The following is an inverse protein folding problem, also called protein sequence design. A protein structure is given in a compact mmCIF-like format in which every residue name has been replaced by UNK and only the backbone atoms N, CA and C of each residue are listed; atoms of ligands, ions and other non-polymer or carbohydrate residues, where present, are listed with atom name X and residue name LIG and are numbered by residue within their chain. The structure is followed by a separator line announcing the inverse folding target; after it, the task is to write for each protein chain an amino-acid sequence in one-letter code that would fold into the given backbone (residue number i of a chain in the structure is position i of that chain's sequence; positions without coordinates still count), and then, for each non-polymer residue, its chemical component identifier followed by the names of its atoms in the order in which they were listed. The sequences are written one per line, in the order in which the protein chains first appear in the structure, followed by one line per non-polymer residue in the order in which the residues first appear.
data_IF_987307433834
#
_entry.id   IF_987307433834
#
_cell.length_a   1.000
_cell.length_b   1.000
_cell.length_c   1.000
_cell.angle_alpha   90.00
_cell.angle_beta   90.00
_cell.angle_gamma   90.00
#
_symmetry.space_group_name_H-M   'P 1'
#
loop_
_entity.id
_entity.type
_entity.pdbx_description
1 polymer ?
2 non-polymer ?
3 non-polymer ?
4 water ?
#
# COMPACT_ATOMS: atom_id res chain seq x y z
N UNK A 5 12.04 -15.39 10.07
CA UNK A 5 11.00 -14.89 9.12
C UNK A 5 11.17 -13.37 8.98
N UNK A 6 10.87 -12.85 7.78
CA UNK A 6 11.09 -11.46 7.47
C UNK A 6 9.95 -10.91 6.60
N UNK A 7 9.71 -9.61 6.67
CA UNK A 7 8.49 -9.05 6.08
C UNK A 7 8.57 -8.86 4.55
N UNK A 8 7.42 -9.01 3.91
CA UNK A 8 7.20 -8.64 2.49
C UNK A 8 6.21 -7.49 2.48
N UNK A 9 6.62 -6.29 2.00
CA UNK A 9 5.76 -5.11 2.05
C UNK A 9 5.31 -4.79 0.64
N UNK A 10 4.00 -4.70 0.48
CA UNK A 10 3.35 -4.42 -0.79
C UNK A 10 2.74 -3.04 -0.72
N UNK A 11 3.34 -2.10 -1.45
CA UNK A 11 2.85 -0.73 -1.49
C UNK A 11 1.86 -0.69 -2.61
N UNK A 12 0.63 -0.31 -2.31
CA UNK A 12 -0.44 -0.26 -3.31
C UNK A 12 -0.85 1.22 -3.37
N UNK A 13 -0.46 1.86 -4.46
CA UNK A 13 -0.44 3.34 -4.54
C UNK A 13 -1.45 3.88 -5.53
N UNK A 14 -2.31 4.76 -5.03
CA UNK A 14 -3.36 5.43 -5.77
C UNK A 14 -2.72 6.46 -6.71
N UNK A 15 -2.87 6.26 -8.02
CA UNK A 15 -2.45 7.28 -9.02
C UNK A 15 -3.67 7.82 -9.77
N UNK A 16 -4.83 7.86 -9.12
CA UNK A 16 -6.02 8.42 -9.73
C UNK A 16 -5.96 9.94 -9.78
N UNK A 17 -6.85 10.54 -10.53
CA UNK A 17 -6.84 12.00 -10.63
C UNK A 17 -7.03 12.74 -9.32
N UNK A 18 -7.89 12.22 -8.45
CA UNK A 18 -8.13 12.83 -7.13
C UNK A 18 -6.91 13.10 -6.23
N UNK A 19 -5.89 12.28 -6.30
CA UNK A 19 -4.69 12.45 -5.47
C UNK A 19 -3.53 13.10 -6.19
N UNK A 20 -3.76 13.53 -7.43
CA UNK A 20 -2.64 13.92 -8.29
C UNK A 20 -1.78 15.04 -7.72
N UNK A 21 -2.39 15.98 -7.01
CA UNK A 21 -1.63 17.13 -6.51
C UNK A 21 -0.67 16.70 -5.39
N UNK A 22 -0.91 15.51 -4.80
CA UNK A 22 -0.12 14.97 -3.70
C UNK A 22 0.68 13.71 -4.03
N UNK A 23 0.95 13.51 -5.30
CA UNK A 23 1.76 12.38 -5.70
C UNK A 23 3.13 12.44 -5.04
N UNK A 24 3.73 13.62 -4.98
CA UNK A 24 5.05 13.72 -4.35
C UNK A 24 5.01 13.32 -2.87
N UNK A 25 3.96 13.69 -2.14
CA UNK A 25 3.79 13.24 -0.75
C UNK A 25 3.75 11.71 -0.69
N UNK A 26 2.98 11.09 -1.59
CA UNK A 26 2.89 9.63 -1.65
C UNK A 26 4.28 9.01 -1.88
N UNK A 27 4.93 9.46 -2.93
CA UNK A 27 6.27 9.02 -3.26
C UNK A 27 7.24 9.14 -2.07
N UNK A 28 7.24 10.28 -1.41
CA UNK A 28 8.19 10.52 -0.31
C UNK A 28 7.95 9.58 0.85
N UNK A 29 6.70 9.32 1.16
CA UNK A 29 6.37 8.39 2.20
C UNK A 29 6.88 6.99 1.90
N UNK A 30 6.63 6.50 0.68
CA UNK A 30 7.14 5.22 0.23
C UNK A 30 8.66 5.16 0.40
N UNK A 31 9.37 6.20 -0.03
CA UNK A 31 10.82 6.17 0.07
C UNK A 31 11.25 6.13 1.51
N UNK A 32 10.57 6.92 2.35
CA UNK A 32 10.93 6.97 3.78
C UNK A 32 10.77 5.60 4.44
N UNK A 33 9.68 4.92 4.14
CA UNK A 33 9.44 3.64 4.76
C UNK A 33 10.40 2.59 4.25
N UNK A 34 10.65 2.56 2.96
CA UNK A 34 11.61 1.64 2.34
C UNK A 34 13.03 1.79 2.93
N UNK A 35 13.45 3.03 3.16
CA UNK A 35 14.78 3.30 3.66
C UNK A 35 14.95 3.16 5.17
N UNK A 36 13.89 3.41 5.92
CA UNK A 36 13.94 3.44 7.37
C UNK A 36 13.56 2.10 7.97
N UNK A 37 12.74 1.33 7.25
CA UNK A 37 12.14 0.10 7.81
C UNK A 37 12.48 -1.21 7.06
N UNK A 38 12.51 -1.15 5.73
CA UNK A 38 12.67 -2.38 4.92
C UNK A 38 14.15 -2.79 4.97
N UNK A 39 14.47 -3.74 5.86
CA UNK A 39 15.83 -4.20 6.14
C UNK A 39 16.28 -5.17 5.01
N UNK A 40 17.58 -5.52 4.93
CA UNK A 40 18.05 -6.52 3.96
C UNK A 40 17.37 -7.87 4.06
N UNK A 41 16.71 -8.17 5.17
CA UNK A 41 15.97 -9.44 5.29
C UNK A 41 14.59 -9.35 4.71
N UNK A 42 14.17 -8.13 4.37
CA UNK A 42 12.82 -7.91 3.89
C UNK A 42 12.78 -7.73 2.38
N UNK A 43 11.57 -7.86 1.83
CA UNK A 43 11.33 -7.57 0.43
C UNK A 43 10.19 -6.55 0.28
N UNK A 44 10.19 -5.88 -0.87
CA UNK A 44 9.05 -5.00 -1.21
C UNK A 44 8.65 -5.09 -2.65
N UNK A 45 7.44 -4.62 -2.88
CA UNK A 45 6.84 -4.51 -4.17
C UNK A 45 6.10 -3.16 -4.25
N UNK A 46 6.15 -2.56 -5.44
CA UNK A 46 5.39 -1.34 -5.77
C UNK A 46 4.34 -1.60 -6.83
N UNK A 47 3.09 -1.31 -6.47
CA UNK A 47 1.94 -1.40 -7.35
C UNK A 47 1.30 -0.03 -7.40
N UNK A 48 0.86 0.38 -8.59
CA UNK A 48 0.04 1.58 -8.77
C UNK A 48 -1.31 1.22 -9.35
N UNK A 49 -2.32 2.03 -9.05
CA UNK A 49 -3.61 1.84 -9.69
C UNK A 49 -4.33 3.13 -10.01
N UNK A 50 -5.04 3.14 -11.13
CA UNK A 50 -6.07 4.14 -11.42
C UNK A 50 -7.23 3.37 -12.05
N UNK A 51 -7.47 3.51 -13.34
CA UNK A 51 -8.43 2.63 -14.03
C UNK A 51 -7.91 1.23 -14.30
N UNK A 52 -6.60 1.06 -14.30
CA UNK A 52 -5.95 -0.22 -14.30
C UNK A 52 -4.89 -0.27 -13.23
N UNK A 53 -4.49 -1.46 -12.84
CA UNK A 53 -3.41 -1.64 -11.88
C UNK A 53 -2.20 -2.25 -12.53
N UNK A 54 -1.01 -1.86 -12.07
CA UNK A 54 0.27 -2.26 -12.60
C UNK A 54 1.26 -2.53 -11.52
N UNK A 55 1.98 -3.64 -11.65
CA UNK A 55 3.18 -3.88 -10.84
C UNK A 55 4.33 -3.12 -11.43
N UNK A 56 4.69 -2.01 -10.79
CA UNK A 56 5.88 -1.27 -11.14
C UNK A 56 7.17 -1.99 -10.74
N UNK A 57 7.20 -2.53 -9.54
CA UNK A 57 8.32 -3.34 -9.05
C UNK A 57 7.78 -4.64 -8.43
N UNK A 58 8.00 -5.79 -9.06
CA UNK A 58 7.70 -7.08 -8.44
C UNK A 58 8.51 -7.32 -7.18
N UNK A 59 7.90 -8.04 -6.25
CA UNK A 59 8.50 -8.34 -4.98
C UNK A 59 10.01 -8.67 -5.09
N UNK A 60 10.84 -7.93 -4.35
CA UNK A 60 12.29 -8.09 -4.36
C UNK A 60 12.93 -7.54 -3.09
N UNK A 61 14.06 -8.15 -2.73
CA UNK A 61 14.94 -7.61 -1.71
C UNK A 61 16.18 -6.86 -2.20
N UNK A 62 16.35 -6.82 -3.50
CA UNK A 62 17.49 -6.24 -4.17
C UNK A 62 17.40 -4.71 -4.08
N UNK A 63 18.34 -4.10 -3.37
CA UNK A 63 18.32 -2.63 -3.14
C UNK A 63 18.46 -1.81 -4.43
N UNK A 64 19.21 -2.34 -5.40
CA UNK A 64 19.33 -1.75 -6.74
C UNK A 64 17.98 -1.72 -7.47
N UNK A 65 17.24 -2.82 -7.39
CA UNK A 65 15.92 -2.90 -7.99
C UNK A 65 14.98 -1.96 -7.26
N UNK A 66 15.10 -1.86 -5.94
CA UNK A 66 14.26 -0.93 -5.18
C UNK A 66 14.52 0.53 -5.65
N UNK A 67 15.79 0.92 -5.75
CA UNK A 67 16.12 2.27 -6.24
C UNK A 67 15.52 2.51 -7.63
N UNK A 68 15.64 1.54 -8.55
CA UNK A 68 15.06 1.71 -9.87
C UNK A 68 13.54 1.80 -9.77
N UNK A 69 12.94 1.03 -8.87
CA UNK A 69 11.49 1.15 -8.65
C UNK A 69 11.09 2.56 -8.18
N UNK A 70 11.88 3.15 -7.29
CA UNK A 70 11.60 4.52 -6.81
C UNK A 70 11.72 5.56 -7.94
N UNK A 71 12.71 5.38 -8.79
CA UNK A 71 12.85 6.21 -10.01
C UNK A 71 11.62 6.10 -10.89
N UNK A 72 11.11 4.89 -11.06
CA UNK A 72 9.93 4.68 -11.88
C UNK A 72 8.70 5.38 -11.25
N UNK A 73 8.58 5.32 -9.94
CA UNK A 73 7.45 5.97 -9.28
C UNK A 73 7.49 7.47 -9.45
N UNK A 74 8.70 8.03 -9.45
CA UNK A 74 8.89 9.43 -9.80
C UNK A 74 8.28 9.85 -11.15
N UNK A 75 8.19 8.94 -12.11
CA UNK A 75 7.73 9.24 -13.47
C UNK A 75 6.23 9.01 -13.64
N UNK A 76 5.57 8.56 -12.57
CA UNK A 76 4.13 8.31 -12.63
C UNK A 76 3.38 9.65 -12.73
N UNK A 77 2.35 9.69 -13.56
CA UNK A 77 1.49 10.86 -13.78
C UNK A 77 0.04 10.56 -13.43
N UNK A 78 -0.37 10.84 -12.21
CA UNK A 78 -1.72 10.49 -11.77
C UNK A 78 -2.83 11.16 -12.55
N UNK A 79 -3.78 10.32 -12.94
CA UNK A 79 -4.94 10.72 -13.71
C UNK A 79 -5.84 9.50 -13.78
N UNK A 80 -7.13 9.72 -13.90
CA UNK A 80 -8.10 8.64 -14.10
C UNK A 80 -8.84 8.19 -12.85
N UNK A 81 -9.55 7.06 -13.03
CA UNK A 81 -10.44 6.49 -12.03
C UNK A 81 -9.68 5.80 -10.90
N UNK A 82 -10.44 5.35 -9.89
CA UNK A 82 -9.89 4.85 -8.63
C UNK A 82 -10.35 3.44 -8.35
N UNK A 83 -9.72 2.50 -9.03
CA UNK A 83 -10.09 1.07 -8.89
C UNK A 83 -9.08 0.39 -7.96
N UNK A 84 -9.19 0.74 -6.67
CA UNK A 84 -8.28 0.25 -5.65
C UNK A 84 -8.32 -1.25 -5.48
N UNK A 85 -9.50 -1.86 -5.71
CA UNK A 85 -9.63 -3.33 -5.64
C UNK A 85 -8.66 -4.04 -6.61
N UNK A 86 -8.38 -3.46 -7.79
CA UNK A 86 -7.45 -4.09 -8.70
C UNK A 86 -6.01 -4.00 -8.21
N UNK A 87 -5.67 -2.91 -7.53
CA UNK A 87 -4.36 -2.81 -6.90
C UNK A 87 -4.18 -3.85 -5.79
N UNK A 88 -5.16 -3.96 -4.91
CA UNK A 88 -5.14 -4.99 -3.87
C UNK A 88 -5.02 -6.38 -4.45
N UNK A 89 -5.75 -6.64 -5.53
CA UNK A 89 -5.70 -7.95 -6.20
C UNK A 89 -4.31 -8.33 -6.68
N UNK A 90 -3.54 -7.38 -7.23
CA UNK A 90 -2.16 -7.65 -7.59
C UNK A 90 -1.23 -7.92 -6.40
N UNK A 91 -1.44 -7.26 -5.26
CA UNK A 91 -0.74 -7.64 -4.05
C UNK A 91 -1.14 -9.11 -3.69
N UNK A 92 -2.43 -9.40 -3.67
CA UNK A 92 -2.87 -10.75 -3.23
C UNK A 92 -2.31 -11.85 -4.12
N UNK A 93 -2.28 -11.61 -5.44
CA UNK A 93 -1.71 -12.57 -6.37
C UNK A 93 -0.21 -12.87 -6.08
N UNK A 94 0.56 -11.85 -5.72
CA UNK A 94 1.98 -12.05 -5.46
C UNK A 94 2.17 -12.76 -4.14
N UNK A 95 1.30 -12.43 -3.18
CA UNK A 95 1.30 -13.04 -1.85
C UNK A 95 1.00 -14.55 -2.02
N UNK A 96 0.07 -14.88 -2.90
CA UNK A 96 -0.29 -16.28 -3.15
C UNK A 96 0.88 -17.00 -3.79
N UNK A 97 1.51 -16.36 -4.75
CA UNK A 97 2.64 -16.96 -5.44
C UNK A 97 3.85 -17.13 -4.51
N UNK A 98 3.99 -16.26 -3.52
CA UNK A 98 5.08 -16.36 -2.52
C UNK A 98 4.80 -17.40 -1.42
N UNK A 99 3.56 -17.88 -1.32
CA UNK A 99 3.22 -18.94 -0.39
C UNK A 99 2.08 -18.66 0.58
N UNK A 100 1.30 -17.60 0.33
CA UNK A 100 0.19 -17.18 1.17
C UNK A 100 0.43 -17.19 2.67
N UNK A 101 -0.18 -18.16 3.35
CA UNK A 101 -0.18 -18.16 4.81
C UNK A 101 1.22 -18.36 5.36
N UNK A 102 2.10 -18.95 4.56
CA UNK A 102 3.49 -19.17 4.95
C UNK A 102 4.38 -17.94 4.88
N UNK A 103 3.85 -16.78 4.46
CA UNK A 103 4.60 -15.51 4.40
C UNK A 103 4.13 -14.56 5.50
N UNK A 104 4.98 -13.59 5.86
CA UNK A 104 4.57 -12.41 6.68
C UNK A 104 4.40 -11.10 5.87
N UNK A 105 3.23 -10.98 5.30
CA UNK A 105 2.96 -9.98 4.29
C UNK A 105 2.21 -8.80 4.88
N UNK A 106 2.58 -7.60 4.39
CA UNK A 106 2.03 -6.34 4.86
C UNK A 106 1.60 -5.61 3.59
N UNK A 107 0.37 -5.09 3.55
CA UNK A 107 -0.10 -4.27 2.46
C UNK A 107 -0.27 -2.87 2.99
N UNK A 108 0.33 -1.91 2.29
CA UNK A 108 0.22 -0.52 2.69
C UNK A 108 -0.41 0.25 1.53
N UNK A 109 -1.68 0.59 1.68
CA UNK A 109 -2.35 1.32 0.64
C UNK A 109 -2.33 2.81 0.89
N UNK A 110 -1.80 3.58 -0.09
CA UNK A 110 -1.76 5.04 -0.06
C UNK A 110 -2.88 5.58 -0.95
N UNK A 111 -3.86 6.23 -0.35
CA UNK A 111 -5.07 6.64 -1.07
C UNK A 111 -5.83 7.68 -0.29
N UNK A 112 -6.71 8.40 -0.99
CA UNK A 112 -7.71 9.23 -0.31
C UNK A 112 -9.00 8.46 0.11
N UNK A 113 -9.12 7.19 -0.28
CA UNK A 113 -10.31 6.43 0.05
C UNK A 113 -11.59 6.93 -0.62
N UNK A 114 -11.49 7.74 -1.69
CA UNK A 114 -12.66 8.32 -2.37
C UNK A 114 -13.09 7.38 -3.48
N UNK A 115 -14.04 6.51 -3.14
CA UNK A 115 -14.37 5.37 -3.96
C UNK A 115 -15.84 5.51 -4.38
N UNK A 116 -16.17 5.07 -5.57
CA UNK A 116 -17.57 5.15 -6.00
C UNK A 116 -18.17 3.86 -6.51
N UNK A 117 -19.50 3.88 -6.63
CA UNK A 117 -20.24 2.78 -7.17
C UNK A 117 -20.08 1.52 -6.35
N UNK A 118 -19.75 0.45 -7.03
CA UNK A 118 -19.47 -0.82 -6.39
C UNK A 118 -18.00 -0.98 -5.90
N UNK A 119 -17.18 0.03 -6.11
CA UNK A 119 -15.77 -0.12 -5.75
C UNK A 119 -15.56 -0.31 -4.23
N UNK A 120 -16.30 0.38 -3.36
CA UNK A 120 -16.16 0.06 -1.93
C UNK A 120 -16.39 -1.43 -1.62
N UNK A 121 -17.39 -2.04 -2.23
CA UNK A 121 -17.69 -3.44 -1.95
C UNK A 121 -16.57 -4.34 -2.46
N UNK A 122 -16.03 -4.00 -3.63
CA UNK A 122 -14.93 -4.73 -4.19
C UNK A 122 -13.65 -4.60 -3.34
N UNK A 123 -13.34 -3.39 -2.88
CA UNK A 123 -12.15 -3.13 -2.12
C UNK A 123 -12.22 -3.85 -0.76
N UNK A 124 -13.39 -3.81 -0.11
CA UNK A 124 -13.53 -4.38 1.23
C UNK A 124 -13.42 -5.91 1.12
N UNK A 125 -13.97 -6.47 0.07
CA UNK A 125 -13.86 -7.90 -0.18
C UNK A 125 -12.42 -8.30 -0.47
N UNK A 126 -11.71 -7.55 -1.33
CA UNK A 126 -10.33 -7.92 -1.64
C UNK A 126 -9.41 -7.83 -0.41
N UNK A 127 -9.68 -6.89 0.47
CA UNK A 127 -8.88 -6.73 1.70
C UNK A 127 -9.16 -7.87 2.71
N UNK A 128 -10.39 -8.31 2.75
CA UNK A 128 -10.71 -9.53 3.51
C UNK A 128 -10.02 -10.78 2.97
N UNK A 129 -9.95 -10.92 1.64
CA UNK A 129 -9.07 -11.90 1.05
C UNK A 129 -7.61 -11.74 1.52
N UNK A 130 -7.09 -10.49 1.49
CA UNK A 130 -5.71 -10.33 1.92
C UNK A 130 -5.52 -10.90 3.35
N UNK A 131 -6.41 -10.54 4.27
CA UNK A 131 -6.30 -11.03 5.67
C UNK A 131 -6.33 -12.56 5.73
N UNK A 132 -7.15 -13.15 4.88
CA UNK A 132 -7.25 -14.60 4.81
C UNK A 132 -5.99 -15.29 4.35
N UNK A 133 -5.16 -14.56 3.61
CA UNK A 133 -3.89 -15.03 3.14
C UNK A 133 -2.77 -14.78 4.14
N UNK A 134 -3.14 -14.21 5.29
CA UNK A 134 -2.25 -13.90 6.40
C UNK A 134 -1.66 -12.48 6.41
N UNK A 135 -2.04 -11.65 5.45
CA UNK A 135 -1.53 -10.28 5.33
C UNK A 135 -2.16 -9.33 6.35
N UNK A 136 -1.44 -8.31 6.79
CA UNK A 136 -2.02 -7.23 7.58
C UNK A 136 -2.08 -6.01 6.62
N UNK A 137 -3.25 -5.42 6.55
CA UNK A 137 -3.55 -4.30 5.66
C UNK A 137 -3.56 -3.00 6.43
N UNK A 138 -2.77 -2.05 5.95
CA UNK A 138 -2.65 -0.70 6.46
C UNK A 138 -3.15 0.26 5.36
N UNK A 139 -3.71 1.39 5.77
CA UNK A 139 -4.05 2.49 4.86
C UNK A 139 -3.43 3.77 5.33
N UNK A 140 -2.75 4.47 4.42
CA UNK A 140 -2.16 5.75 4.73
C UNK A 140 -2.92 6.77 3.92
N UNK A 141 -3.62 7.66 4.60
CA UNK A 141 -4.59 8.54 3.99
C UNK A 141 -4.03 9.83 3.39
N UNK A 142 -4.47 10.15 2.18
CA UNK A 142 -4.01 11.33 1.43
C UNK A 142 -5.10 12.36 1.32
N UNK A 143 -4.74 13.62 1.51
CA UNK A 143 -5.64 14.77 1.37
C UNK A 143 -6.81 14.67 2.35
N UNK A 144 -8.00 15.08 1.94
CA UNK A 144 -9.19 14.96 2.79
C UNK A 144 -9.82 13.59 2.70
N UNK A 145 -9.10 12.61 3.23
CA UNK A 145 -9.41 11.21 3.01
C UNK A 145 -10.61 10.72 3.79
N UNK A 146 -11.20 9.64 3.30
CA UNK A 146 -12.36 9.02 3.95
C UNK A 146 -11.98 8.03 5.04
N UNK A 147 -11.90 8.54 6.28
CA UNK A 147 -11.49 7.76 7.42
C UNK A 147 -12.21 6.43 7.52
N UNK A 148 -13.55 6.43 7.38
CA UNK A 148 -14.35 5.23 7.61
C UNK A 148 -14.14 4.21 6.51
N UNK A 149 -14.00 4.69 5.29
CA UNK A 149 -13.67 3.79 4.17
C UNK A 149 -12.32 3.15 4.36
N UNK A 150 -11.33 3.92 4.79
CA UNK A 150 -10.04 3.29 5.09
C UNK A 150 -10.10 2.28 6.24
N UNK A 151 -10.92 2.56 7.26
CA UNK A 151 -11.04 1.65 8.36
C UNK A 151 -11.69 0.33 7.95
N UNK A 152 -12.51 0.34 6.90
CA UNK A 152 -13.12 -0.91 6.41
C UNK A 152 -12.20 -1.72 5.48
N UNK A 153 -11.11 -1.12 5.03
CA UNK A 153 -10.09 -1.79 4.25
C UNK A 153 -8.94 -2.29 5.12
N UNK A 154 -8.43 -1.45 6.02
CA UNK A 154 -7.34 -1.80 6.90
C UNK A 154 -7.88 -2.79 7.93
N UNK A 155 -6.97 -3.47 8.62
CA UNK A 155 -7.38 -4.49 9.61
C UNK A 155 -8.17 -3.85 10.73
N UNK A 156 -7.94 -2.56 10.96
CA UNK A 156 -8.46 -1.84 12.11
C UNK A 156 -8.09 -0.39 11.98
N UNK A 157 -8.75 0.45 12.78
CA UNK A 157 -8.49 1.88 12.77
C UNK A 157 -7.11 2.20 13.28
N UNK A 158 -6.50 1.32 14.07
CA UNK A 158 -5.12 1.50 14.51
C UNK A 158 -4.12 1.33 13.38
N UNK A 159 -4.59 0.82 12.22
CA UNK A 159 -3.72 0.65 11.06
C UNK A 159 -4.04 1.62 9.94
N UNK A 160 -4.76 2.69 10.27
CA UNK A 160 -4.96 3.84 9.38
C UNK A 160 -4.18 5.03 9.94
N UNK A 161 -3.37 5.66 9.09
CA UNK A 161 -2.49 6.75 9.49
C UNK A 161 -2.62 7.83 8.40
N UNK A 162 -2.58 9.11 8.74
CA UNK A 162 -2.46 10.15 7.71
C UNK A 162 -1.04 10.26 7.18
N UNK A 163 -0.94 10.52 5.88
CA UNK A 163 0.36 10.74 5.28
C UNK A 163 0.94 12.10 5.74
N UNK A 164 0.07 13.03 6.09
CA UNK A 164 0.50 14.36 6.45
C UNK A 164 -0.27 14.83 7.69
N UNK A 165 0.44 15.44 8.64
CA UNK A 165 -0.20 16.15 9.75
C UNK A 165 -0.46 15.32 11.00
N UNK A 166 -0.22 14.02 10.91
CA UNK A 166 -0.42 13.11 12.03
C UNK A 166 0.78 13.15 12.96
N UNK A 167 0.60 12.65 14.19
CA UNK A 167 1.68 12.61 15.14
C UNK A 167 2.50 11.32 14.94
N UNK A 168 3.74 11.51 14.51
CA UNK A 168 4.69 10.42 14.31
C UNK A 168 4.11 9.22 13.58
N UNK A 169 3.48 9.47 12.43
CA UNK A 169 2.89 8.39 11.63
C UNK A 169 3.89 7.32 11.15
N UNK A 170 5.09 7.74 10.75
CA UNK A 170 6.09 6.79 10.28
C UNK A 170 6.53 5.84 11.39
N UNK A 171 6.92 6.40 12.53
CA UNK A 171 7.27 5.60 13.70
C UNK A 171 6.11 4.71 14.13
N UNK A 172 4.89 5.24 14.06
CA UNK A 172 3.72 4.49 14.47
C UNK A 172 3.46 3.29 13.61
N UNK A 173 3.59 3.45 12.28
CA UNK A 173 3.36 2.33 11.39
C UNK A 173 4.45 1.28 11.51
N UNK A 174 5.69 1.70 11.69
CA UNK A 174 6.80 0.76 11.90
C UNK A 174 6.54 -0.07 13.15
N UNK A 175 6.14 0.60 14.22
CA UNK A 175 5.89 -0.04 15.52
C UNK A 175 4.72 -1.05 15.41
N UNK A 176 3.66 -0.63 14.73
CA UNK A 176 2.56 -1.52 14.41
C UNK A 176 2.98 -2.77 13.66
N UNK A 177 3.81 -2.63 12.63
CA UNK A 177 4.20 -3.77 11.81
C UNK A 177 5.04 -4.75 12.65
N UNK A 178 5.99 -4.18 13.39
CA UNK A 178 6.91 -4.98 14.21
C UNK A 178 6.16 -5.75 15.30
N UNK A 179 5.07 -5.19 15.80
CA UNK A 179 4.24 -5.84 16.82
C UNK A 179 3.31 -6.90 16.23
N UNK A 180 3.50 -7.20 14.95
CA UNK A 180 3.04 -8.43 14.32
C UNK A 180 2.00 -8.04 13.30
N UNK A 181 0.74 -7.94 13.76
CA UNK A 181 -0.40 -7.44 12.96
C UNK A 181 -1.37 -8.55 12.43
X LIG B 1 -10.68 9.87 -9.41
X LIG B 1 -9.73 9.95 -8.56
X LIG B 1 -11.37 8.77 -9.45
X LIG B 1 -10.91 10.94 -10.43
X LIG C 1 -9.31 8.97 -6.85
#
# INVERSE_FOLDING_TARGET
GSCRRAFDLYFVLDKSGSVANNWIEIYNFVQQLAERFVSPEMRLSFIVFSSQATIILPLTGDRGKISKGLEDLKRVSPVGETYIHEGLKLANEQIQKAGGLKTSSIIIALTDGKLDGLVPSYAEKEAKISRSLGASVYCVGVLDFEQAQLERIADSKEQVFPVKGGFQALKGIINSILAQS
ACT C O OXT CH3
MG MG
#
